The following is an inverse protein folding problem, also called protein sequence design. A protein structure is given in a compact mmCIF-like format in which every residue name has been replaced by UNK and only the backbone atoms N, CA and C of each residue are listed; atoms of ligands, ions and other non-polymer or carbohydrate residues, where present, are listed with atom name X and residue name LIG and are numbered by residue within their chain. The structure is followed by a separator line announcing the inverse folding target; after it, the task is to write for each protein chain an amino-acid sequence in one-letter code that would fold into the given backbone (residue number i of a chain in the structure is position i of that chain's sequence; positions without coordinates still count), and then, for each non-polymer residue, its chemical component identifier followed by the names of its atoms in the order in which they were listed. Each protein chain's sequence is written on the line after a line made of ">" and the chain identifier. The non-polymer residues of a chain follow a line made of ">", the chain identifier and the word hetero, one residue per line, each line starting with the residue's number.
data_IF_613601569322
#
_entry.id   IF_613601569322
#
_cell.length_a   1.000
_cell.length_b   1.000
_cell.length_c   1.000
_cell.angle_alpha   90.00
_cell.angle_beta   90.00
_cell.angle_gamma   90.00
#
_symmetry.space_group_name_H-M   'P 1'
#
loop_
_entity.id
_entity.type
_entity.pdbx_description
1 polymer ?
#
# COMPACT_ATOMS: atom_id res chain seq x y z
N UNK A 1 0.01 21.38 19.22
CA UNK A 1 0.66 20.38 19.77
C UNK A 1 0.21 18.97 19.03
N UNK A 2 0.76 18.31 18.35
CA UNK A 2 0.45 17.01 17.37
C UNK A 2 0.45 16.05 18.52
N UNK A 3 -0.16 15.46 19.03
CA UNK A 3 0.03 13.61 19.94
C UNK A 3 0.26 13.06 18.47
N UNK A 4 1.93 12.19 19.00
CA UNK A 4 2.51 11.53 18.29
C UNK A 4 1.38 10.13 18.56
N UNK A 5 0.57 9.16 17.82
CA UNK A 5 0.51 8.18 18.03
C UNK A 5 1.62 7.37 17.16
N UNK A 6 1.71 6.27 18.18
CA UNK A 6 2.87 5.55 17.92
C UNK A 6 2.28 4.21 17.12
N UNK A 7 2.30 3.82 15.94
CA UNK A 7 1.79 3.26 15.41
C UNK A 7 2.59 1.67 15.06
N UNK A 8 2.82 0.71 15.80
CA UNK A 8 3.73 -0.22 15.75
C UNK A 8 3.49 -1.61 15.22
N UNK A 9 3.85 -2.16 13.80
CA UNK A 9 3.54 -3.27 12.60
C UNK A 9 2.10 -3.27 12.58
N UNK A 10 1.33 -2.52 11.75
CA UNK A 10 0.34 -3.07 10.73
C UNK A 10 0.71 -3.20 9.68
N UNK A 11 0.52 -4.21 8.66
CA UNK A 11 0.43 -4.15 7.49
C UNK A 11 -0.62 -3.89 6.84
N UNK A 12 -0.98 -2.41 7.32
CA UNK A 12 -2.10 -1.60 6.27
C UNK A 12 -1.59 -0.86 5.37
N UNK A 13 -1.45 -0.22 4.53
CA UNK A 13 -1.12 0.78 3.37
C UNK A 13 -2.39 1.29 3.67
N UNK A 14 -2.42 2.74 4.81
CA UNK A 14 -3.65 3.87 4.21
C UNK A 14 -2.91 5.26 4.74
N UNK A 15 -1.31 5.10 4.17
CA UNK A 15 -0.74 6.48 3.82
C UNK A 15 0.11 6.07 2.61
N UNK A 16 -0.76 6.48 1.38
CA UNK A 16 -0.40 7.42 0.30
C UNK A 16 -0.30 8.65 0.69
N UNK A 17 1.16 8.97 0.33
CA UNK A 17 1.21 10.18 0.57
C UNK A 17 1.11 10.81 -0.99
N UNK A 18 -0.02 11.65 -2.19
CA UNK A 18 0.33 12.28 -2.84
C UNK A 18 1.17 13.12 -3.03
N UNK A 19 2.83 13.08 -2.68
CA UNK A 19 3.66 14.59 -2.64
C UNK A 19 3.43 15.14 -4.30
N UNK A 20 2.86 15.74 -4.95
CA UNK A 20 3.15 15.96 -6.38
C UNK A 20 2.34 14.86 -7.37
N UNK A 21 3.29 14.41 -8.50
CA UNK A 21 2.84 13.80 -9.33
C UNK A 21 3.21 12.00 -9.23
N UNK A 22 4.04 11.73 -7.64
CA UNK A 22 4.73 10.49 -7.19
C UNK A 22 3.99 9.62 -6.35
N UNK A 23 3.45 9.14 -7.82
CA UNK A 23 2.89 7.66 -6.88
C UNK A 23 3.81 6.47 -6.50
N UNK A 24 4.18 6.27 -5.26
CA UNK A 24 5.18 4.84 -5.32
C UNK A 24 4.28 3.90 -4.38
N UNK A 25 4.07 2.79 -5.25
CA UNK A 25 3.43 1.55 -4.96
C UNK A 25 4.43 0.74 -4.36
N UNK A 26 3.80 0.14 -3.27
CA UNK A 26 4.39 -1.13 -2.52
C UNK A 26 4.90 -0.64 -1.46
N UNK A 27 5.07 0.59 -1.38
CA UNK A 27 6.14 1.07 -0.22
C UNK A 27 5.44 2.61 0.61
N UNK A 28 5.82 2.91 1.61
CA UNK A 28 5.59 3.71 1.99
C UNK A 28 6.91 4.97 2.19
N UNK A 29 7.07 6.14 1.66
CA UNK A 29 7.86 7.14 1.77
C UNK A 29 7.95 7.06 3.41
N UNK A 30 9.62 7.08 2.79
CA UNK A 30 10.40 7.61 5.10
C UNK A 30 11.69 8.33 4.73
N UNK A 31 12.47 9.07 4.99
CA UNK A 31 13.51 9.56 5.87
C UNK A 31 14.67 8.65 6.19
N UNK A 32 15.37 8.56 6.48
CA UNK A 32 16.79 7.94 7.08
C UNK A 32 15.88 7.59 8.53
N UNK A 33 15.37 8.42 9.11
CA UNK A 33 15.08 8.07 10.55
C UNK A 33 13.48 7.13 10.80
N UNK A 34 13.24 6.71 9.57
CA UNK A 34 11.68 5.91 9.43
C UNK A 34 10.33 7.11 9.39
N UNK A 35 10.92 8.10 9.58
CA UNK A 35 9.65 9.31 9.42
C UNK A 35 8.86 9.22 8.29
N UNK A 36 7.56 8.99 7.90
CA UNK A 36 6.61 9.37 7.08
C UNK A 36 6.50 11.11 6.66
N UNK A 37 5.63 11.25 6.46
CA UNK A 37 5.86 12.98 5.83
C UNK A 37 3.96 13.09 6.67
N UNK A 38 3.46 11.90 7.67
CA UNK A 38 2.50 11.91 8.83
C UNK A 38 2.97 12.04 9.96
N UNK A 39 3.04 13.43 10.57
CA UNK A 39 3.72 13.84 12.41
C UNK A 39 3.47 12.71 13.10
N UNK A 40 3.99 11.39 13.88
CA UNK A 40 4.12 10.51 14.28
C UNK A 40 3.70 8.83 13.77
N UNK A 41 3.73 9.29 12.93
CA UNK A 41 4.31 7.15 12.03
C UNK A 41 5.16 7.55 11.45
N UNK A 42 5.71 6.15 11.65
CA UNK A 42 6.90 5.94 11.27
C UNK A 42 7.00 4.64 10.54
N UNK A 43 7.55 4.28 9.54
CA UNK A 43 7.92 2.91 8.87
C UNK A 43 9.52 2.69 8.37
N UNK A 44 9.59 1.22 9.00
CA UNK A 44 10.31 0.62 8.53
C UNK A 44 10.56 -0.83 8.08
N UNK A 45 11.68 -1.26 7.26
CA UNK A 45 11.26 -2.56 6.71
C UNK A 45 11.50 -2.41 4.95
N UNK A 46 10.52 -4.07 4.59
CA UNK A 46 10.13 -3.80 3.12
C UNK A 46 9.02 -2.82 2.76
N UNK A 47 8.15 -2.89 3.85
CA UNK A 47 7.37 -1.26 3.57
C UNK A 47 7.63 -0.29 3.47
N UNK A 48 9.23 0.02 3.02
CA UNK A 48 9.28 1.41 2.88
C UNK A 48 9.75 1.43 2.02
N UNK A 49 9.88 2.73 1.28
CA UNK A 49 10.38 3.61 0.10
C UNK A 49 11.73 4.33 0.60
N UNK A 50 13.05 4.15 0.60
CA UNK A 50 14.13 5.09 0.91
C UNK A 50 14.83 5.23 -0.24
N UNK A 51 14.47 5.18 -1.51
CA UNK A 51 15.25 5.60 -2.79
C UNK A 51 16.46 4.43 -2.22
N UNK A 52 16.86 3.81 -1.80
CA UNK A 52 18.14 2.82 -1.65
C UNK A 52 18.28 1.83 -2.61
N UNK A 53 16.87 1.19 -2.74
CA UNK A 53 16.95 0.49 -3.98
C UNK A 53 16.43 0.27 -5.71
N UNK A 54 16.62 2.18 -5.70
CA UNK A 54 16.39 2.47 -7.27
C UNK A 54 15.28 1.55 -8.12
N UNK A 55 15.09 1.64 -8.66
CA UNK A 55 14.09 1.13 -9.85
C UNK A 55 13.61 -0.85 -9.18
N UNK A 56 14.84 -1.46 -8.78
CA UNK A 56 14.76 -2.84 -8.27
C UNK A 56 15.16 -3.32 -6.85
N UNK A 57 14.76 -3.74 -5.95
CA UNK A 57 15.10 -3.84 -4.34
C UNK A 57 16.07 -5.40 -4.90
N UNK A 58 17.50 -5.28 -4.27
CA UNK A 58 18.37 -6.64 -4.18
C UNK A 58 17.75 -7.22 -3.04
N UNK A 59 17.25 -8.93 -3.16
CA UNK A 59 16.75 -8.98 -1.96
C UNK A 59 18.22 -8.93 -0.61
N UNK A 60 19.07 -9.15 -0.64
CA UNK A 60 20.23 -9.41 0.29
C UNK A 60 20.27 -7.90 0.71
N UNK A 61 19.93 -7.01 0.60
CA UNK A 61 20.26 -5.52 0.82
C UNK A 61 19.13 -5.24 2.04
N UNK A 62 17.71 -5.61 1.51
CA UNK A 62 16.51 -5.66 2.50
C UNK A 62 16.81 -5.85 3.70
N UNK A 63 17.59 -6.81 4.01
CA UNK A 63 17.44 -7.07 5.99
C UNK A 63 18.72 -6.16 6.30
N UNK A 64 19.71 -5.68 5.49
CA UNK A 64 20.35 -4.99 6.21
C UNK A 64 19.85 -3.51 6.04
N UNK A 65 18.68 -3.21 5.54
CA UNK A 65 17.86 -2.09 5.60
C UNK A 65 17.15 -2.09 6.86
N UNK A 66 16.26 -3.63 6.81
CA UNK A 66 15.54 -3.45 7.92
C UNK A 66 16.42 -2.75 9.04
N UNK A 67 17.35 -3.85 9.37
CA UNK A 67 17.91 -3.83 10.80
C UNK A 67 18.98 -2.55 10.98
N UNK A 68 18.96 -1.38 9.57
CA UNK A 68 20.12 0.12 9.97
C UNK A 68 18.45 0.65 10.44
N UNK A 69 17.60 0.85 9.80
CA UNK A 69 16.92 1.77 9.70
C UNK A 69 16.06 1.26 10.95
N UNK A 70 15.64 0.41 11.47
CA UNK A 70 14.85 -0.19 12.78
C UNK A 70 15.77 0.18 13.51
N UNK A 71 17.29 0.27 13.72
CA UNK A 71 17.89 0.92 14.62
C UNK A 71 17.68 2.56 14.82
N UNK A 72 17.82 3.09 13.34
CA UNK A 72 17.71 4.38 13.41
C UNK A 72 16.39 4.90 14.08
N UNK A 73 15.64 4.69 13.80
CA UNK A 73 13.91 5.03 13.65
C UNK A 73 13.82 5.19 15.36
N UNK A 74 14.19 3.39 15.90
CA UNK A 74 13.79 3.11 17.40
C UNK A 74 14.98 4.75 18.17
N UNK A 75 15.77 5.06 17.71
CA UNK A 75 16.46 6.37 18.51
C UNK A 75 15.75 7.71 18.42
N UNK A 76 15.38 7.77 17.08
CA UNK A 76 14.34 8.86 16.63
C UNK A 76 12.95 9.16 17.80
N UNK A 77 12.22 8.13 17.69
CA UNK A 77 11.34 7.90 18.64
C UNK A 77 11.59 8.02 19.91
N UNK A 78 12.31 7.09 20.52
CA UNK A 78 13.14 7.50 21.93
C UNK A 78 13.27 9.14 22.21
N UNK A 79 14.12 10.21 20.82
CA UNK A 79 14.35 11.32 21.24
C UNK A 79 13.04 12.30 21.02
N UNK A 80 12.06 11.38 20.20
CA UNK A 80 10.96 12.60 19.97
C UNK A 80 10.40 12.59 21.44
N UNK A 81 10.06 11.32 21.94
CA UNK A 81 9.35 11.11 23.28
C UNK A 81 7.48 10.62 23.21
N UNK A 82 7.64 10.50 23.88
CA UNK A 82 5.89 9.64 24.16
C UNK A 82 4.78 11.08 24.13
N UNK A 83 4.21 11.68 23.46
CA UNK A 83 3.10 12.15 23.28
C UNK A 83 1.61 11.44 23.81
N UNK A 84 1.19 12.37 24.70
CA UNK A 84 -0.01 12.53 25.09
C UNK A 84 -1.03 11.25 23.82
N UNK A 85 -1.62 10.62 24.68
CA UNK A 85 -2.28 10.09 23.33
C UNK A 85 -3.81 10.27 23.79
N UNK A 86 -4.80 10.83 22.46
CA UNK A 86 -5.83 11.10 22.68
C UNK A 86 -6.48 9.99 23.34
N UNK A 87 -7.89 9.95 24.29
CA UNK A 87 -8.45 8.74 24.16
C UNK A 87 -9.64 8.47 22.97
N UNK A 88 -9.64 7.14 22.59
CA UNK A 88 -10.10 6.79 21.21
C UNK A 88 -11.60 6.82 21.57
N UNK A 89 -12.42 7.32 20.54
CA UNK A 89 -13.96 6.67 21.00
C UNK A 89 -14.23 5.28 21.32
N UNK A 90 -15.49 4.58 21.49
CA UNK A 90 -15.67 3.26 21.80
C UNK A 90 -15.87 2.91 20.39
N UNK A 91 -15.84 1.94 19.72
CA UNK A 91 -16.54 1.21 18.56
C UNK A 91 -17.75 1.08 18.74
N UNK A 92 -18.27 1.67 18.03
CA UNK A 92 -19.89 1.58 17.87
C UNK A 92 -20.05 0.39 16.56
N UNK A 93 -20.80 -0.83 17.22
CA UNK A 93 -21.45 -1.43 16.03
C UNK A 93 -22.81 -1.68 15.68
N UNK A 94 -23.55 -0.33 16.09
CA UNK A 94 -25.23 -0.78 17.02
C UNK A 94 -25.70 -0.72 15.30
N UNK A 95 -25.37 -0.38 13.99
CA UNK A 95 -25.60 -0.24 13.03
C UNK A 95 -25.12 -1.30 12.25
N UNK A 96 -24.46 -2.46 12.59
CA UNK A 96 -24.33 -3.46 11.51
C UNK A 96 -24.35 -4.83 11.97
N UNK A 97 -24.92 -5.73 11.19
CA UNK A 97 -25.13 -6.94 11.14
C UNK A 97 -24.32 -7.94 11.24
N UNK A 98 -24.72 -9.02 11.74
CA UNK A 98 -23.03 -10.29 11.30
C UNK A 98 -23.94 -10.51 9.93
N UNK A 99 -22.63 -10.90 8.81
CA UNK A 99 -22.84 -11.50 7.89
C UNK A 99 -23.41 -12.36 7.20
N UNK A 100 -24.09 -12.84 6.82
CA UNK A 100 -25.00 -14.26 6.80
C UNK A 100 -24.13 -14.88 5.97
N UNK A 101 -23.27 -14.16 4.68
CA UNK A 101 -22.43 -14.98 3.82
C UNK A 101 -20.95 -14.37 4.16
N UNK A 102 -20.00 -14.98 4.75
CA UNK A 102 -18.47 -15.00 4.51
C UNK A 102 -17.94 -15.53 2.90
N UNK A 103 -18.84 -16.08 1.96
CA UNK A 103 -18.13 -16.39 0.62
C UNK A 103 -17.95 -15.64 -0.34
N UNK A 104 -18.81 -14.39 -0.16
CA UNK A 104 -18.13 -13.27 -0.75
C UNK A 104 -16.68 -12.55 -0.67
N UNK A 105 -16.39 -12.77 0.64
CA UNK A 105 -15.03 -11.90 0.94
C UNK A 105 -14.31 -13.27 0.68
N UNK A 106 -14.59 -14.50 0.45
CA UNK A 106 -13.72 -15.49 -0.10
C UNK A 106 -13.56 -15.30 -1.47
N UNK A 107 -14.50 -15.20 -2.07
CA UNK A 107 -14.80 -14.71 -3.93
C UNK A 107 -13.98 -13.84 -4.11
N UNK A 108 -13.90 -12.70 -3.83
CA UNK A 108 -13.50 -11.55 -3.51
C UNK A 108 -12.00 -11.34 -3.47
N UNK A 109 -11.78 -12.39 -2.71
CA UNK A 109 -10.67 -12.29 -2.35
C UNK A 109 -9.58 -12.94 -3.63
N UNK A 110 -10.36 -13.99 -4.09
CA UNK A 110 -9.95 -15.18 -4.73
C UNK A 110 -9.82 -14.75 -6.31
N UNK A 111 -10.72 -13.76 -6.81
CA UNK A 111 -10.82 -12.89 -7.95
C UNK A 111 -9.90 -11.88 -7.98
N UNK A 112 -9.74 -11.63 -7.11
CA UNK A 112 -8.96 -10.23 -6.98
C UNK A 112 -7.26 -10.77 -7.02
N UNK A 113 -6.71 -11.55 -7.08
CA UNK A 113 -5.52 -12.43 -6.56
C UNK A 113 -5.43 -12.82 -8.17
N UNK A 114 -6.31 -13.70 -8.73
CA UNK A 114 -6.20 -14.28 -10.01
C UNK A 114 -6.23 -12.79 -10.68
N UNK A 115 -6.76 -11.95 -10.94
CA UNK A 115 -6.88 -10.57 -11.92
C UNK A 115 -5.80 -9.92 -11.91
N UNK A 116 -5.12 -9.72 -10.71
CA UNK A 116 -3.59 -9.05 -10.45
C UNK A 116 -2.73 -9.92 -11.32
N UNK A 117 -2.43 -11.68 -11.12
CA UNK A 117 -2.01 -12.73 -11.70
C UNK A 117 -1.65 -12.34 -12.89
N UNK A 118 -3.06 -12.29 -13.69
CA UNK A 118 -3.52 -12.69 -15.21
C UNK A 118 -3.38 -11.09 -16.03
N UNK A 119 -3.37 -10.40 -15.45
CA UNK A 119 -3.60 -8.54 -16.13
C UNK A 119 -2.04 -7.70 -15.70
N UNK A 120 -2.02 -7.72 -14.66
CA UNK A 120 -0.93 -7.20 -13.85
C UNK A 120 0.40 -7.63 -14.05
N UNK A 121 0.50 -9.01 -13.90
CA UNK A 121 2.01 -9.65 -13.81
C UNK A 121 2.65 -9.01 -14.93
N UNK A 122 4.23 -9.83 -14.74
CA UNK A 122 5.28 -9.37 -15.34
C UNK A 122 5.28 -8.36 -16.73
N UNK A 123 4.55 -8.95 -17.64
CA UNK A 123 4.99 -8.66 -18.87
C UNK A 123 2.92 -7.81 -19.06
N UNK A 124 3.05 -6.93 -19.59
CA UNK A 124 1.79 -5.64 -18.92
C UNK A 124 1.14 -5.39 -20.65
N UNK A 125 0.23 -4.61 -20.58
CA UNK A 125 -0.24 -3.46 -21.69
C UNK A 125 -0.91 -2.35 -21.15
N UNK A 126 -0.89 -1.48 -21.63
CA UNK A 126 -2.36 -0.68 -21.27
C UNK A 126 -3.38 -1.08 -21.07
N UNK A 127 -3.55 -1.85 -22.35
CA UNK A 127 -4.80 -2.08 -22.40
C UNK A 127 -5.90 -3.48 -21.16
N UNK A 128 -4.34 -3.91 -21.06
CA UNK A 128 -4.73 -5.08 -20.13
C UNK A 128 -4.88 -4.32 -18.56
N UNK A 129 -4.05 -3.69 -17.74
CA UNK A 129 -4.20 -2.32 -17.22
C UNK A 129 -5.60 -1.37 -16.73
N UNK A 130 -5.77 -1.11 -17.91
CA UNK A 130 -7.27 -0.54 -17.81
C UNK A 130 -8.29 -1.63 -17.58
N UNK A 131 -8.18 -2.71 -18.56
CA UNK A 131 -9.54 -3.39 -17.65
C UNK A 131 -9.23 -4.13 -16.49
N UNK A 132 -8.10 -4.09 -15.63
CA UNK A 132 -7.84 -4.41 -14.32
C UNK A 132 -8.50 -3.30 -13.76
N UNK A 133 -8.27 -2.20 -13.96
CA UNK A 133 -8.61 -1.25 -12.96
C UNK A 133 -9.58 -1.04 -12.92
N UNK A 134 -11.09 -1.30 -14.31
CA UNK A 134 -11.98 -1.52 -14.26
C UNK A 134 -12.73 -2.48 -13.41
N UNK A 135 -12.03 -3.33 -13.02
CA UNK A 135 -12.90 -4.71 -12.35
C UNK A 135 -11.93 -4.77 -11.11
N UNK A 136 -11.00 -3.63 -10.39
CA UNK A 136 -10.70 -3.30 -9.13
C UNK A 136 -11.90 -2.31 -9.06
N UNK A 137 -12.08 -1.39 -9.70
CA UNK A 137 -13.44 -0.31 -9.16
C UNK A 137 -14.47 -1.05 -8.52
N UNK A 138 -14.82 -2.03 -9.49
CA UNK A 138 -16.25 -2.81 -8.98
C UNK A 138 -15.95 -3.37 -7.50
N UNK A 139 -14.73 -4.35 -7.88
CA UNK A 139 -14.45 -4.90 -6.60
C UNK A 139 -14.88 -4.16 -5.22
N UNK A 140 -13.97 -3.28 -5.21
CA UNK A 140 -13.83 -1.62 -4.57
C UNK A 140 -14.85 -1.42 -3.64
N UNK A 141 -16.49 -1.20 -4.68
CA UNK A 141 -17.64 -0.61 -4.75
C UNK A 141 -18.44 -1.65 -4.05
N UNK A 142 -17.98 -2.86 -4.14
CA UNK A 142 -19.01 -4.14 -3.38
C UNK A 142 -18.59 -4.14 -2.37
N UNK A 143 -16.97 -4.18 -1.92
CA UNK A 143 -16.53 -4.78 -0.78
C UNK A 143 -16.75 -3.34 0.32
N UNK A 144 -16.36 -1.39 -0.26
CA UNK A 144 -17.23 -0.42 0.36
C UNK A 144 -18.67 -0.86 0.89
N UNK A 145 -19.76 -1.26 0.19
CA UNK A 145 -21.26 -1.58 0.18
C UNK A 145 -21.29 -2.70 1.80
N UNK A 146 -20.14 -3.83 1.31
CA UNK A 146 -20.29 -4.62 2.18
C UNK A 146 -19.63 -3.85 3.98
N UNK A 147 -18.65 -3.26 3.77
CA UNK A 147 -18.12 -2.53 4.62
C UNK A 147 -18.83 -2.00 5.73
N UNK A 148 -19.67 -1.14 5.23
CA UNK A 148 -21.14 -0.29 5.37
C UNK A 148 -21.99 -1.14 6.51
N UNK A 149 -22.66 -2.33 5.41
CA UNK A 149 -23.53 -2.98 6.04
C UNK A 149 -23.21 -4.38 7.26
N UNK A 150 -21.94 -4.29 7.50
CA UNK A 150 -21.59 -5.67 7.96
C UNK A 150 -20.77 -5.63 8.93
N UNK A 151 -20.66 -6.29 10.45
CA UNK A 151 -19.59 -6.01 11.18
C UNK A 151 -18.42 -6.39 11.04
N UNK A 152 -17.31 -5.70 10.70
CA UNK A 152 -16.12 -5.25 10.05
C UNK A 152 -15.20 -7.51 10.92
N UNK A 153 -14.90 -7.86 10.34
CA UNK A 153 -13.92 -8.89 10.27
C UNK A 153 -12.22 -8.69 10.09
N UNK A 154 -11.47 -9.46 10.21
CA UNK A 154 -10.03 -9.46 10.02
C UNK A 154 -9.65 -9.41 8.44
N UNK A 155 -10.89 -10.59 7.76
CA UNK A 155 -10.10 -10.68 6.27
C UNK A 155 -11.14 -10.19 5.39
N UNK A 156 -12.48 -9.46 6.31
CA UNK A 156 -13.07 -7.84 5.03
C UNK A 156 -11.51 -6.84 5.37
N UNK A 157 -10.98 -6.54 6.37
CA UNK A 157 -10.19 -5.82 6.35
C UNK A 157 -9.05 -5.93 5.35
N UNK A 158 -8.40 -6.84 5.59
CA UNK A 158 -7.14 -7.41 4.59
C UNK A 158 -7.99 -7.30 3.51
N UNK A 159 -9.25 -7.83 2.57
CA UNK A 159 -9.40 -7.63 1.29
C UNK A 159 -9.61 -6.54 0.77
N UNK A 160 -10.35 -5.28 1.98
CA UNK A 160 -10.16 -4.19 1.30
C UNK A 160 -8.50 -3.30 1.16
N UNK A 161 -7.83 -3.47 2.32
CA UNK A 161 -6.57 -3.56 1.83
C UNK A 161 -5.66 -3.61 0.42
N UNK A 162 -5.85 -5.18 0.10
CA UNK A 162 -5.46 -6.08 -1.01
C UNK A 162 -6.14 -4.77 -1.92
N UNK A 163 -7.18 -4.40 -1.89
CA UNK A 163 -8.25 -4.36 -3.08
C UNK A 163 -7.46 -2.37 -3.64
N UNK A 164 -7.10 -1.98 -2.43
CA UNK A 164 -6.27 -0.86 -1.97
C UNK A 164 -5.06 -0.86 -2.76
N UNK A 165 -3.98 -1.49 -2.60
CA UNK A 165 -3.12 -2.06 -3.21
C UNK A 165 -3.13 -1.87 -4.41
N UNK A 166 -3.71 -3.22 -5.06
CA UNK A 166 -4.46 -3.38 -6.54
C UNK A 166 -4.38 -1.91 -7.35
N UNK A 167 -5.48 -0.94 -6.84
CA UNK A 167 -6.12 0.03 -7.37
C UNK A 167 -4.69 0.66 -7.66
N UNK A 168 -3.44 0.94 -6.53
CA UNK A 168 -2.26 1.39 -6.48
C UNK A 168 -1.56 1.29 -7.79
N UNK A 169 -1.26 -0.39 -7.59
CA UNK A 169 -0.10 -1.08 -8.15
C UNK A 169 -0.30 -0.63 -10.08
N UNK A 170 -1.88 -1.20 -10.19
CA UNK A 170 -2.20 -0.75 -11.51
C UNK A 170 -2.08 0.91 -12.11
N UNK A 171 -2.81 1.84 -11.37
CA UNK A 171 -2.44 3.09 -11.60
C UNK A 171 -1.34 3.59 -11.62
N UNK A 172 -0.46 2.69 -10.73
CA UNK A 172 1.37 3.34 -11.11
C UNK A 172 1.99 2.67 -12.38
N UNK A 173 1.55 1.53 -12.62
CA UNK A 173 1.77 1.01 -13.47
C UNK A 173 1.54 1.45 -14.88
N UNK A 174 -0.12 1.90 -15.19
CA UNK A 174 -0.28 3.09 -16.20
C UNK A 174 0.10 4.05 -16.44
N UNK A 175 0.52 4.92 -15.20
CA UNK A 175 1.56 6.12 -15.15
C UNK A 175 3.07 6.00 -15.79
N UNK A 176 3.46 4.96 -15.69
CA UNK A 176 4.89 4.85 -16.39
C UNK A 176 4.90 4.16 -17.80
N UNK A 177 4.81 5.03 -18.81
CA UNK A 177 5.20 5.09 -19.76
C UNK A 177 6.69 4.89 -20.13
N UNK A 178 7.36 3.76 -19.73
CA UNK A 178 8.86 3.24 -19.71
C UNK A 178 8.78 1.84 -19.22
N UNK A 179 9.92 0.82 -20.18
CA UNK A 179 10.39 -0.19 -19.27
C UNK A 179 11.46 0.05 -18.20
N UNK A 180 11.41 -0.50 -16.77
CA UNK A 180 12.56 -0.25 -16.08
C UNK A 180 12.27 -0.70 -15.15
N UNK A 181 13.17 -1.21 -14.69
CA UNK A 181 13.35 -2.34 -13.01
C UNK A 181 12.28 -3.73 -13.42
N UNK A 182 11.37 -3.91 -12.60
CA UNK A 182 10.82 -4.93 -13.18
C UNK A 182 8.89 -4.22 -13.74
N UNK A 183 9.11 -3.13 -14.06
CA UNK A 183 8.28 -2.98 -14.69
C UNK A 183 8.33 -3.06 -16.02
N UNK A 184 7.92 -3.92 -16.95
CA UNK A 184 7.76 -3.65 -18.62
C UNK A 184 6.52 -4.04 -19.03
N UNK A 185 6.54 -3.15 -20.04
CA UNK A 185 5.26 -2.52 -21.08
C UNK A 185 5.87 -3.09 -22.51
N UNK A 186 4.76 -3.52 -23.25
CA UNK A 186 5.21 -4.19 -24.35
C UNK A 186 4.70 -2.77 -25.57
N UNK A 187 3.99 -2.07 -24.58
CA UNK A 187 3.76 -0.68 -25.15
C UNK A 187 4.60 0.28 -25.17
N UNK A 188 5.26 0.15 -24.36
CA UNK A 188 6.57 0.78 -23.75
C UNK A 188 7.74 0.37 -23.63
N UNK A 189 8.43 -0.15 -24.27
CA UNK A 189 9.50 -0.98 -24.17
C UNK A 189 11.17 -0.67 -23.63
N UNK A 190 10.96 0.29 -24.26
CA UNK A 190 12.51 1.46 -23.95
C UNK A 190 12.57 2.09 -22.58
N UNK A 191 13.45 2.32 -22.25
CA UNK A 191 13.85 3.53 -21.14
C UNK A 191 13.38 5.26 -21.77
N UNK A 192 12.74 5.53 -20.16
CA UNK A 192 12.98 6.92 -20.68
C UNK A 192 14.53 7.63 -20.82
N UNK A 193 14.58 8.81 -21.08
CA UNK A 193 16.54 9.47 -21.10
C UNK A 193 16.33 9.50 -19.27
N UNK A 194 15.62 9.65 -18.90
CA UNK A 194 15.73 10.39 -17.38
C UNK A 194 14.76 9.42 -16.59
N UNK A 195 15.58 8.89 -15.64
CA UNK A 195 14.11 8.02 -14.75
C UNK A 195 13.53 9.29 -13.80
N UNK A 196 12.13 9.14 -13.89
CA UNK A 196 10.70 9.60 -13.20
C UNK A 196 10.70 8.54 -11.97
N UNK A 197 10.41 9.20 -10.85
CA UNK A 197 9.85 8.61 -9.56
C UNK A 197 7.67 7.90 -10.14
N UNK A 198 7.73 7.78 -9.75
CA UNK A 198 6.28 6.72 -10.08
C UNK A 198 5.19 7.51 -9.18
#
# INVERSE_FOLDING_TARGET
>A
MHPSNLYIGIKTPRTFVQKGENIVVESIVTDLDGRTDLPGLYAVGETTYTGLHGANRLASNSLLECVVLGHTCAHAIVAAGAGESPPLPAWDESQVENADEQVVIAHNWDELRLLMWNYVGIVRTTKRLERALHRIDLLKSEIDEYYANFRVTRDLLELRNLVECAELIVRSALSRHESRGLHFSRDYPDLLPEAKPT
#
